data_IF_889174808317
#
_entry.id   IF_889174808317
#
_cell.length_a   1.000
_cell.length_b   1.000
_cell.length_c   1.000
_cell.angle_alpha   90.00
_cell.angle_beta   90.00
_cell.angle_gamma   90.00
#
_symmetry.space_group_name_H-M   'P 1'
#
loop_
_entity.id
_entity.type
_entity.pdbx_description
1 polymer ?
#
# COMPACT_ATOMS: atom_id res chain seq x y z
N UNK A 1 -18.21 5.49 -26.91
CA UNK A 1 -19.30 4.91 -26.16
C UNK A 1 -18.34 3.88 -25.90
N UNK A 2 -17.93 2.94 -26.33
CA UNK A 2 -16.91 1.77 -25.85
C UNK A 2 -15.79 1.95 -24.72
N UNK A 3 -14.95 3.13 -25.69
CA UNK A 3 -14.00 3.79 -24.52
C UNK A 3 -14.39 4.02 -23.39
N UNK A 4 -15.40 4.90 -23.20
CA UNK A 4 -16.05 5.56 -22.24
C UNK A 4 -16.82 4.69 -21.19
N UNK A 5 -17.08 3.42 -21.62
CA UNK A 5 -17.81 2.59 -20.61
C UNK A 5 -16.56 1.80 -20.02
N UNK A 6 -15.87 1.54 -20.67
CA UNK A 6 -14.20 1.09 -20.28
C UNK A 6 -13.77 1.59 -19.33
N UNK A 7 -12.92 3.25 -19.20
CA UNK A 7 -12.61 3.52 -18.24
C UNK A 7 -13.92 3.91 -16.94
N UNK A 8 -15.16 4.01 -17.34
CA UNK A 8 -15.69 3.90 -15.94
C UNK A 8 -15.75 2.80 -15.28
N UNK A 9 -15.87 1.48 -15.95
CA UNK A 9 -15.57 0.11 -15.13
C UNK A 9 -14.06 0.30 -14.61
N UNK A 10 -13.66 0.72 -14.96
CA UNK A 10 -11.71 1.02 -14.13
C UNK A 10 -12.05 2.26 -12.92
N UNK A 11 -12.53 3.16 -13.58
CA UNK A 11 -12.64 3.60 -12.31
C UNK A 11 -13.75 2.91 -11.12
N UNK A 12 -14.67 2.54 -11.23
CA UNK A 12 -15.74 1.94 -10.47
C UNK A 12 -14.93 1.06 -10.30
N UNK A 13 -13.87 0.29 -10.45
CA UNK A 13 -13.04 -0.67 -10.12
C UNK A 13 -12.24 0.17 -8.26
N UNK A 14 -11.53 1.05 -9.18
CA UNK A 14 -10.72 2.10 -8.11
C UNK A 14 -11.80 2.31 -6.83
N UNK A 15 -12.62 2.28 -7.21
CA UNK A 15 -13.68 3.17 -6.52
C UNK A 15 -14.31 2.19 -5.01
N UNK A 16 -14.45 0.92 -5.84
CA UNK A 16 -14.72 -0.52 -5.28
C UNK A 16 -13.91 -0.97 -4.04
N UNK A 17 -12.11 -0.67 -4.75
CA UNK A 17 -11.54 -0.30 -3.81
C UNK A 17 -10.92 0.18 -2.17
N UNK A 18 -11.17 1.34 -2.39
CA UNK A 18 -12.21 2.25 -1.29
C UNK A 18 -12.87 1.84 -0.56
N UNK A 19 -13.75 1.57 -1.14
CA UNK A 19 -15.04 0.66 0.22
C UNK A 19 -14.98 -0.60 0.23
N UNK A 20 -14.14 -1.33 -0.14
CA UNK A 20 -13.38 -2.63 0.21
C UNK A 20 -15.01 -3.24 -0.28
N UNK A 21 -15.37 -3.52 -1.70
CA UNK A 21 -16.16 -4.10 -1.94
C UNK A 21 -15.53 -5.17 -3.04
N UNK A 22 -15.12 -6.14 -2.65
CA UNK A 22 -14.45 -7.03 -3.21
C UNK A 22 -15.23 -7.47 -4.80
N UNK A 23 -16.46 -7.82 -4.13
CA UNK A 23 -17.69 -8.56 -5.80
C UNK A 23 -17.28 -7.85 -6.59
N UNK A 24 -17.75 -6.31 -6.34
CA UNK A 24 -17.98 -5.28 -7.48
C UNK A 24 -16.88 -5.19 -7.49
N UNK A 25 -15.50 -4.82 -6.97
CA UNK A 25 -14.16 -4.64 -7.82
C UNK A 25 -13.90 -5.88 -8.96
N UNK A 26 -14.12 -7.34 -8.25
CA UNK A 26 -13.78 -7.99 -9.08
C UNK A 26 -14.88 -8.40 -10.46
N UNK A 27 -16.02 -8.05 -10.42
CA UNK A 27 -16.83 -7.77 -11.69
C UNK A 27 -16.46 -6.81 -12.49
N UNK A 28 -15.95 -5.77 -11.76
CA UNK A 28 -15.74 -4.76 -12.56
C UNK A 28 -14.38 -4.64 -13.36
N UNK A 29 -13.46 -5.33 -13.37
CA UNK A 29 -11.88 -5.80 -13.77
C UNK A 29 -12.27 -6.57 -14.58
N UNK A 30 -13.54 -7.71 -14.35
CA UNK A 30 -13.65 -8.82 -14.98
C UNK A 30 -14.63 -8.04 -16.58
N UNK A 31 -15.32 -7.42 -16.08
CA UNK A 31 -16.18 -7.12 -17.72
C UNK A 31 -15.83 -5.81 -18.45
N UNK A 32 -14.04 -5.91 -18.34
CA UNK A 32 -13.66 -4.58 -19.12
C UNK A 32 -12.12 -4.99 -19.97
N UNK A 33 -12.41 -6.45 -20.85
CA UNK A 33 -11.47 -6.93 -21.43
C UNK A 33 -10.96 -6.35 -22.26
N UNK A 34 -11.69 -4.83 -23.20
CA UNK A 34 -10.90 -3.71 -23.96
C UNK A 34 -9.82 -3.20 -22.85
N UNK A 35 -9.70 -2.88 -21.91
CA UNK A 35 -8.67 -2.41 -20.57
C UNK A 35 -7.68 -3.24 -20.36
N UNK A 36 -8.14 -4.48 -20.61
CA UNK A 36 -6.87 -5.81 -20.46
C UNK A 36 -5.74 -5.44 -21.23
N UNK A 37 -6.29 -5.05 -22.27
CA UNK A 37 -5.20 -5.05 -23.57
C UNK A 37 -4.43 -3.76 -23.61
N UNK A 38 -4.55 -3.09 -22.54
CA UNK A 38 -3.55 -1.95 -21.75
C UNK A 38 -2.26 -2.26 -20.96
N UNK A 39 -2.93 -2.87 -19.86
CA UNK A 39 -2.21 -3.99 -19.12
C UNK A 39 -2.98 -4.97 -18.39
N UNK A 40 -2.10 -6.42 -18.99
CA UNK A 40 -3.32 -7.46 -18.77
C UNK A 40 -3.27 -8.21 -17.24
N UNK A 41 -1.39 -7.70 -17.33
CA UNK A 41 -1.04 -8.38 -15.77
C UNK A 41 -2.32 -7.35 -14.14
N UNK A 42 -2.24 -6.15 -14.55
CA UNK A 42 -3.07 -5.46 -13.35
C UNK A 42 -4.80 -6.09 -13.71
N UNK A 43 -5.10 -6.25 -14.70
CA UNK A 43 -6.76 -6.58 -14.72
C UNK A 43 -6.54 -8.35 -13.75
N UNK A 44 -5.69 -9.25 -14.62
CA UNK A 44 -5.81 -10.12 -13.62
C UNK A 44 -5.46 -10.24 -12.33
N UNK A 45 -3.95 -9.56 -12.11
CA UNK A 45 -4.38 -9.35 -10.24
C UNK A 45 -5.28 -8.66 -9.84
N UNK A 46 -5.71 -7.70 -10.31
CA UNK A 46 -6.92 -6.95 -8.90
C UNK A 46 -7.99 -8.09 -9.02
N UNK A 47 -7.78 -8.57 -10.27
CA UNK A 47 -9.03 -9.56 -10.20
C UNK A 47 -9.06 -11.14 -8.84
N UNK A 48 -7.50 -11.47 -9.04
CA UNK A 48 -6.73 -12.25 -8.34
C UNK A 48 -6.93 -11.66 -7.03
N UNK A 49 -6.11 -10.47 -6.26
CA UNK A 49 -6.38 -10.08 -5.07
C UNK A 49 -8.25 -9.43 -4.81
N UNK A 50 -9.19 -9.72 -5.35
CA UNK A 50 -10.41 -9.34 -4.60
C UNK A 50 -10.66 -10.71 -4.60
N UNK A 51 -10.45 -11.89 -5.33
CA UNK A 51 -10.75 -13.37 -5.08
C UNK A 51 -10.08 -14.00 -3.66
N UNK A 52 -8.98 -13.38 -3.78
CA UNK A 52 -8.28 -13.45 -2.26
C UNK A 52 -8.55 -12.91 -1.05
N UNK A 53 -9.73 -11.95 -1.20
CA UNK A 53 -10.23 -11.43 0.17
C UNK A 53 -11.41 -12.13 0.44
N UNK A 54 -12.19 -12.20 -0.74
CA UNK A 54 -13.00 -12.90 -1.06
C UNK A 54 -13.05 -14.95 -0.08
N UNK A 55 -11.95 -15.52 -0.74
CA UNK A 55 -11.36 -16.78 0.12
C UNK A 55 -11.10 -16.44 1.42
N UNK A 56 -10.44 -15.97 1.81
CA UNK A 56 -10.33 -15.00 3.15
C UNK A 56 -11.57 -15.21 4.18
N UNK A 57 -12.37 -14.48 3.19
CA UNK A 57 -13.78 -14.02 4.05
C UNK A 57 -14.55 -15.49 4.27
N UNK A 58 -14.54 -16.20 2.81
CA UNK A 58 -15.25 -17.59 2.99
C UNK A 58 -14.92 -18.56 3.92
N UNK A 59 -13.31 -18.26 4.03
CA UNK A 59 -12.26 -19.10 5.27
C UNK A 59 -12.83 -19.20 6.68
N UNK A 60 -12.97 -17.90 7.19
CA UNK A 60 -13.30 -16.84 7.97
C UNK A 60 -15.27 -17.61 8.50
N UNK A 61 -16.03 -17.22 7.62
CA UNK A 61 -17.18 -17.88 7.59
C UNK A 61 -17.42 -19.55 8.06
N UNK A 62 -16.19 -20.34 7.46
CA UNK A 62 -16.73 -22.00 7.37
C UNK A 62 -17.74 -21.88 6.31
N UNK A 63 -17.69 -21.10 5.11
CA UNK A 63 -18.12 -21.45 3.63
C UNK A 63 -17.10 -22.28 3.25
N UNK A 64 -17.19 -24.12 2.75
CA UNK A 64 -15.83 -24.86 2.17
C UNK A 64 -16.14 -24.69 0.38
N UNK A 65 -17.93 -24.22 0.12
CA UNK A 65 -18.18 -23.94 -1.25
C UNK A 65 -17.38 -22.48 -2.08
N UNK A 66 -17.50 -21.69 -1.12
CA UNK A 66 -17.07 -20.53 -1.45
C UNK A 66 -15.44 -20.40 -1.49
N UNK A 67 -15.33 -21.15 -0.45
CA UNK A 67 -13.65 -20.93 -0.04
C UNK A 67 -12.82 -21.90 -1.59
N UNK A 68 -12.90 -23.17 -1.85
CA UNK A 68 -12.50 -24.03 -2.22
C UNK A 68 -12.98 -22.83 -3.94
N UNK A 69 -13.79 -22.56 -4.19
CA UNK A 69 -14.15 -21.36 -5.79
C UNK A 69 -13.64 -20.09 -5.63
N UNK A 70 -13.61 -19.74 -4.51
CA UNK A 70 -12.50 -18.37 -4.53
C UNK A 70 -10.48 -18.81 -4.46
N UNK A 71 -10.65 -19.21 -3.82
CA UNK A 71 -8.97 -19.85 -3.59
C UNK A 71 -8.36 -20.40 -5.03
N UNK A 72 -9.35 -21.14 -5.51
CA UNK A 72 -8.80 -21.43 -7.46
C UNK A 72 -9.11 -20.32 -8.34
N UNK A 73 -9.67 -19.75 -7.96
CA UNK A 73 -9.90 -18.28 -8.84
C UNK A 73 -9.03 -17.26 -8.55
N UNK A 74 -8.82 -17.04 -7.13
CA UNK A 74 -7.59 -16.05 -7.07
C UNK A 74 -6.31 -16.85 -7.45
N UNK A 75 -5.73 -18.18 -7.43
CA UNK A 75 -4.50 -18.81 -7.83
C UNK A 75 -4.39 -18.63 -9.14
N UNK A 76 -5.71 -18.99 -10.25
CA UNK A 76 -5.70 -18.95 -11.44
C UNK A 76 -4.95 -17.36 -12.14
N UNK A 77 -6.06 -16.83 -11.19
CA UNK A 77 -5.96 -14.85 -11.62
C UNK A 77 -4.42 -14.38 -11.81
N UNK A 78 -3.75 -14.77 -10.67
CA UNK A 78 -2.44 -14.54 -9.63
C UNK A 78 -1.32 -15.21 -10.72
N UNK A 79 -1.17 -16.75 -11.20
CA UNK A 79 -1.05 -16.81 -11.82
C UNK A 79 -0.61 -16.81 -13.31
N UNK A 80 -2.11 -16.43 -14.11
CA UNK A 80 -2.22 -15.59 -15.21
C UNK A 80 -1.57 -14.29 -15.28
N UNK A 81 -1.64 -13.45 -14.32
CA UNK A 81 -0.76 -12.23 -13.91
C UNK A 81 0.31 -11.91 -14.13
N UNK A 82 1.33 -13.55 -13.28
CA UNK A 82 2.53 -13.32 -13.28
C UNK A 82 2.78 -13.84 -14.90
N UNK A 83 2.12 -14.82 -15.72
CA UNK A 83 2.66 -15.14 -16.81
C UNK A 83 2.64 -14.02 -17.87
N UNK A 84 1.28 -13.19 -17.44
CA UNK A 84 1.26 -12.23 -18.62
C UNK A 84 2.06 -10.43 -18.33
N UNK A 85 2.60 -10.53 -17.02
CA UNK A 85 3.61 -9.53 -17.03
C UNK A 85 4.71 -9.42 -18.01
N UNK A 86 5.02 -8.08 -18.13
CA UNK A 86 6.18 -7.56 -18.95
C UNK A 86 6.33 -7.90 -20.56
N UNK A 87 4.72 -8.91 -20.51
CA UNK A 87 4.66 -9.19 -22.11
C UNK A 87 4.78 -8.08 -22.92
N UNK A 88 4.53 -7.12 -23.11
CA UNK A 88 3.71 -5.77 -23.49
C UNK A 88 4.89 -4.72 -22.71
N UNK A 89 5.71 -4.23 -23.80
CA UNK A 89 6.88 -3.43 -23.73
C UNK A 89 6.42 -1.58 -24.04
N UNK A 90 6.50 -0.61 -23.33
CA UNK A 90 5.97 0.49 -24.02
C UNK A 90 7.97 1.14 -24.07
N UNK A 91 8.12 1.74 -25.08
CA UNK A 91 9.30 1.94 -25.81
C UNK A 91 10.92 1.15 -25.33
N UNK A 92 10.16 -0.45 -25.39
CA UNK A 92 11.33 -1.30 -25.02
C UNK A 92 11.37 -1.58 -23.40
N UNK A 93 11.05 -0.90 -22.77
CA UNK A 93 10.81 -0.75 -21.05
C UNK A 93 9.54 -1.86 -20.90
N UNK A 94 9.31 -2.62 -19.87
CA UNK A 94 8.39 -2.89 -19.50
C UNK A 94 7.50 -1.64 -18.34
N UNK A 95 6.08 -2.26 -18.31
CA UNK A 95 5.37 -0.82 -17.27
C UNK A 95 6.13 -1.16 -16.23
N UNK A 96 5.76 -0.11 -15.46
CA UNK A 96 6.19 -0.09 -13.75
C UNK A 96 4.96 -1.19 -12.95
N UNK A 97 4.16 -0.91 -13.25
CA UNK A 97 3.21 -1.69 -12.10
C UNK A 97 3.03 -2.97 -12.63
N UNK A 98 3.96 -3.66 -13.86
CA UNK A 98 3.64 -4.93 -14.31
C UNK A 98 4.70 -5.23 -13.75
N UNK A 99 5.90 -4.68 -13.78
CA UNK A 99 7.37 -5.19 -12.96
C UNK A 99 6.98 -5.65 -11.68
N UNK A 100 6.21 -4.53 -10.99
CA UNK A 100 5.46 -4.91 -9.53
C UNK A 100 4.71 -5.80 -9.21
N UNK A 101 3.80 -6.23 -10.04
CA UNK A 101 3.10 -7.50 -10.26
C UNK A 101 3.62 -8.52 -10.41
N UNK A 102 4.32 -8.86 -11.18
CA UNK A 102 5.86 -9.61 -11.27
C UNK A 102 6.18 -10.01 -10.45
N UNK A 103 7.07 -9.29 -9.42
CA UNK A 103 8.08 -9.61 -8.35
C UNK A 103 6.86 -10.46 -7.32
N UNK A 104 5.68 -9.22 -7.18
CA UNK A 104 4.74 -10.10 -5.78
C UNK A 104 4.59 -11.20 -6.24
N UNK A 105 3.96 -11.61 -7.71
CA UNK A 105 3.55 -13.02 -7.65
C UNK A 105 4.36 -14.02 -7.91
N UNK A 106 6.01 -13.67 -8.41
CA UNK A 106 7.30 -14.78 -7.68
C UNK A 106 7.71 -15.32 -6.60
N UNK A 107 7.46 -13.64 -5.90
CA UNK A 107 7.89 -14.01 -4.25
C UNK A 107 6.81 -14.66 -3.54
N UNK A 108 5.29 -15.34 -3.84
CA UNK A 108 4.46 -15.58 -3.35
C UNK A 108 4.88 -17.00 -3.99
N UNK A 109 4.85 -17.23 -5.37
CA UNK A 109 5.46 -18.39 -5.58
C UNK A 109 6.41 -19.25 -5.18
N UNK A 110 7.71 -18.66 -5.23
CA UNK A 110 8.98 -18.73 -4.23
C UNK A 110 8.42 -19.46 -2.84
N UNK A 111 7.67 -18.83 -2.30
CA UNK A 111 6.98 -19.04 -0.63
C UNK A 111 6.56 -20.43 -0.76
N UNK A 112 5.49 -20.59 -1.72
CA UNK A 112 4.98 -22.00 -1.51
C UNK A 112 5.54 -22.92 -1.90
N UNK A 113 6.69 -22.36 -3.42
CA UNK A 113 7.50 -23.94 -3.71
C UNK A 113 8.31 -24.34 -2.43
N UNK A 114 9.11 -23.26 -1.62
CA UNK A 114 9.92 -23.61 -0.40
C UNK A 114 9.04 -24.03 0.95
N UNK A 115 8.04 -24.29 0.70
CA UNK A 115 7.04 -24.81 1.87
C UNK A 115 6.47 -25.58 1.62
N UNK A 116 6.29 -27.21 2.39
CA UNK A 116 5.47 -28.18 1.93
C UNK A 116 3.95 -28.10 2.40
N UNK A 117 2.98 -28.15 1.25
CA UNK A 117 1.78 -28.07 1.83
C UNK A 117 1.31 -26.46 1.87
N UNK A 118 1.48 -25.55 1.23
CA UNK A 118 1.69 -24.54 1.21
C UNK A 118 1.11 -23.86 -0.30
N UNK A 119 -0.27 -23.37 -0.38
CA UNK A 119 -0.38 -23.27 -1.63
C UNK A 119 -0.40 -21.81 -1.89
N UNK A 120 -0.72 -21.46 -3.26
CA UNK A 120 -0.15 -20.21 -3.60
C UNK A 120 -1.34 -19.07 -3.08
N UNK A 121 -2.35 -19.29 -2.49
CA UNK A 121 -3.05 -18.52 -2.02
C UNK A 121 -2.98 -18.30 -0.31
N UNK A 122 -1.97 -19.07 -0.14
CA UNK A 122 -2.22 -19.11 1.21
C UNK A 122 -0.79 -18.82 1.64
N UNK A 123 -0.05 -18.54 0.67
CA UNK A 123 1.58 -17.82 0.60
C UNK A 123 1.55 -16.49 0.78
N UNK A 124 0.14 -15.85 0.13
CA UNK A 124 -0.16 -14.20 0.57
C UNK A 124 -0.03 -14.08 1.73
N UNK A 125 0.59 -13.05 2.64
CA UNK A 125 0.79 -12.61 3.69
C UNK A 125 -0.18 -11.10 4.06
N UNK A 126 0.44 -9.80 3.67
CA UNK A 126 0.02 -9.04 3.49
C UNK A 126 -1.46 -8.79 1.77
N UNK A 127 -2.61 -8.43 2.51
CA UNK A 127 -3.41 -8.14 1.17
C UNK A 127 -3.24 -7.29 0.53
N UNK A 128 -3.02 -7.89 -0.79
CA UNK A 128 -2.53 -7.36 -2.10
C UNK A 128 -3.54 -5.99 -2.10
N UNK A 129 -4.75 -6.56 -2.59
CA UNK A 129 -5.70 -5.61 -3.03
C UNK A 129 -5.72 -4.19 -1.82
N UNK A 130 -5.84 -4.02 -0.12
CA UNK A 130 -4.89 -2.92 0.51
C UNK A 130 -3.94 -2.85 0.04
N UNK A 131 -3.10 -3.26 -0.31
CA UNK A 131 -1.28 -3.02 -1.08
C UNK A 131 -1.66 -2.14 -2.12
N UNK A 132 -2.68 -2.77 -2.83
CA UNK A 132 -2.85 -2.00 -4.24
C UNK A 132 -3.83 -0.45 -3.88
N UNK A 133 -4.34 -0.34 -2.74
CA UNK A 133 -5.25 0.41 -2.23
C UNK A 133 -4.02 1.99 -1.51
N UNK A 134 -3.11 1.22 -0.94
CA UNK A 134 -2.23 2.23 -1.06
C UNK A 134 -1.18 2.46 -2.09
N UNK A 135 -0.98 2.00 -2.87
CA UNK A 135 -0.61 2.21 -4.29
C UNK A 135 -1.23 3.39 -5.36
N UNK A 136 -2.67 2.95 -5.45
CA UNK A 136 -3.81 4.22 -6.15
C UNK A 136 -3.91 5.58 -4.99
N UNK A 137 -3.71 5.65 -3.80
CA UNK A 137 -3.75 6.45 -3.07
C UNK A 137 -5.50 6.20 -2.75
N UNK A 138 -5.91 5.02 -2.91
CA UNK A 138 -7.60 4.78 -2.36
C UNK A 138 -8.02 4.69 -0.93
N UNK A 139 -6.66 4.45 0.24
CA UNK A 139 -6.98 5.25 1.40
C UNK A 139 -7.39 6.45 1.90
N UNK A 140 -6.49 7.42 0.81
CA UNK A 140 -7.10 9.05 0.85
C UNK A 140 -8.57 8.85 0.85
N UNK A 141 -9.66 7.99 -0.02
CA UNK A 141 -11.43 8.44 -0.24
C UNK A 141 -11.89 7.14 0.68
N UNK A 142 -11.44 6.63 1.77
CA UNK A 142 -12.15 5.81 2.96
C UNK A 142 -12.52 6.60 3.48
N UNK A 143 -13.83 6.22 4.00
CA UNK A 143 -14.56 7.00 5.12
C UNK A 143 -13.93 6.09 6.69
N UNK A 144 -14.24 6.84 7.72
CA UNK A 144 -13.75 6.03 8.92
C UNK A 144 -13.79 4.46 9.34
N UNK A 145 -15.06 4.31 9.33
CA UNK A 145 -15.26 2.34 8.87
C UNK A 145 -14.83 1.35 7.75
N UNK A 146 -14.46 2.49 6.42
CA UNK A 146 -13.59 1.34 5.35
C UNK A 146 -11.97 1.79 5.56
N UNK A 147 -11.82 2.62 6.32
CA UNK A 147 -10.37 2.69 7.03
C UNK A 147 -9.96 1.64 8.20
N UNK A 148 -11.21 1.48 9.69
CA UNK A 148 -11.58 0.22 10.21
C UNK A 148 -11.20 -0.90 9.80
N UNK A 149 -12.25 -1.14 8.33
CA UNK A 149 -12.36 -2.61 7.71
C UNK A 149 -10.67 -2.60 6.97
N UNK A 150 -9.96 -1.93 6.82
CA UNK A 150 -9.11 -1.84 5.52
C UNK A 150 -7.79 -2.46 6.87
N UNK A 151 -7.82 -1.69 7.78
CA UNK A 151 -6.74 -2.09 8.97
C UNK A 151 -7.17 -3.67 9.40
N UNK A 152 -8.20 -3.96 9.57
CA UNK A 152 -8.67 -5.45 9.83
C UNK A 152 -8.14 -6.52 8.59
N UNK A 153 -8.42 -6.10 7.50
CA UNK A 153 -8.04 -6.83 6.20
C UNK A 153 -6.03 -6.78 6.32
N UNK A 154 -5.78 -6.31 6.57
CA UNK A 154 -4.17 -5.89 6.99
C UNK A 154 -3.60 -7.02 8.08
N UNK A 155 -4.67 -7.63 9.20
CA UNK A 155 -4.31 -8.47 10.22
C UNK A 155 -4.10 -9.85 9.96
N UNK A 156 -2.93 -10.05 10.43
CA UNK A 156 -2.27 -11.38 10.05
C UNK A 156 -3.07 -12.68 10.90
N UNK A 157 -3.91 -12.62 11.26
CA UNK A 157 -4.71 -13.42 12.02
C UNK A 157 -5.87 -13.76 10.52
N UNK A 158 -6.40 -12.61 9.96
CA UNK A 158 -6.72 -13.23 8.62
C UNK A 158 -6.18 -14.04 7.81
N UNK A 159 -4.52 -14.37 7.34
CA UNK A 159 -4.00 -15.05 6.58
C UNK A 159 -4.80 -16.49 6.85
N UNK A 160 -4.80 -17.46 6.02
CA UNK A 160 -5.44 -18.72 5.84
C UNK A 160 -4.40 -20.08 6.48
N UNK A 161 -2.78 -19.36 5.93
CA UNK A 161 -1.89 -20.61 6.54
C UNK A 161 -1.87 -21.12 7.67
N UNK A 162 -1.36 -22.44 7.69
CA UNK A 162 -1.39 -22.46 9.09
C UNK A 162 -0.08 -21.92 9.88
N UNK A 163 -0.35 -21.77 11.61
CA UNK A 163 0.80 -21.26 12.16
C UNK A 163 2.26 -21.00 12.18
N UNK A 164 2.99 -22.22 11.52
CA UNK A 164 4.02 -22.53 11.31
C UNK A 164 4.62 -21.09 9.96
N UNK A 165 3.19 -21.37 8.78
CA UNK A 165 3.63 -20.55 8.02
C UNK A 165 3.31 -19.42 8.07
N UNK A 166 2.17 -18.51 9.07
CA UNK A 166 2.02 -17.70 9.24
C UNK A 166 3.43 -16.75 10.51
N UNK A 167 3.81 -17.81 10.62
CA UNK A 167 5.12 -17.30 11.75
C UNK A 167 6.12 -16.88 10.77
N UNK A 168 6.35 -17.53 9.82
CA UNK A 168 7.52 -17.71 8.65
C UNK A 168 7.28 -16.23 7.82
N UNK A 169 6.19 -16.29 7.25
CA UNK A 169 5.63 -14.84 7.01
C UNK A 169 5.55 -13.60 7.74
N UNK A 170 5.10 -13.77 8.57
CA UNK A 170 5.54 -12.66 9.69
C UNK A 170 7.24 -12.36 10.31
N UNK A 171 7.74 -13.35 10.44
CA UNK A 171 9.27 -12.94 10.28
C UNK A 171 10.15 -12.97 8.71
N UNK A 172 9.93 -12.88 7.73
CA UNK A 172 10.13 -12.17 6.42
C UNK A 172 10.17 -10.44 6.72
N UNK A 173 11.35 -9.97 6.55
CA UNK A 173 11.39 -8.84 6.98
C UNK A 173 10.99 -7.92 6.00
N UNK A 174 10.89 -8.06 4.32
CA UNK A 174 9.92 -7.02 3.21
C UNK A 174 8.48 -7.57 3.27
N UNK A 175 8.07 -8.93 3.68
CA UNK A 175 6.66 -8.71 3.88
C UNK A 175 6.21 -7.85 5.29
N UNK A 176 6.81 -7.99 6.26
CA UNK A 176 6.90 -6.90 7.29
C UNK A 176 7.02 -5.79 7.05
N UNK A 177 8.07 -5.27 6.75
CA UNK A 177 7.98 -3.73 6.23
C UNK A 177 6.77 -3.37 4.94
N UNK A 178 6.34 -4.51 4.42
CA UNK A 178 5.00 -3.81 3.07
C UNK A 178 3.91 -3.81 4.17
N UNK A 179 3.68 -4.93 4.98
CA UNK A 179 2.55 -4.79 5.83
C UNK A 179 2.61 -3.21 6.86
N UNK A 180 3.47 -3.04 7.24
CA UNK A 180 3.87 -1.64 8.29
C UNK A 180 3.69 -0.23 7.43
N UNK A 181 4.03 -0.78 6.04
CA UNK A 181 3.63 0.74 5.40
C UNK A 181 2.79 0.92 4.99
N UNK A 182 1.97 -0.15 4.41
CA UNK A 182 0.41 -0.22 4.35
C UNK A 182 -0.88 0.15 5.78
N UNK A 183 -0.07 -0.56 6.83
CA UNK A 183 -0.88 -0.42 8.01
C UNK A 183 -0.54 1.06 8.59
N UNK A 184 0.32 1.56 8.83
CA UNK A 184 0.98 3.37 8.72
C UNK A 184 0.11 4.13 8.33
N UNK A 185 0.55 3.65 6.94
CA UNK A 185 -1.18 4.77 5.84
C UNK A 185 -2.66 4.66 6.59
N UNK A 186 -2.74 3.88 6.85
CA UNK A 186 -4.11 3.66 7.49
C UNK A 186 -4.34 3.80 8.60
N UNK A 187 -3.27 3.73 9.85
CA UNK A 187 -3.33 3.98 11.23
C UNK A 187 -3.21 5.94 11.10
N UNK A 188 -2.57 6.33 10.23
CA UNK A 188 -1.87 7.89 10.05
C UNK A 188 -3.67 8.79 9.95
N UNK A 189 -3.86 7.69 9.01
CA UNK A 189 -5.81 8.10 8.14
C UNK A 189 -6.54 8.27 9.17
N UNK A 190 -6.44 7.33 10.28
CA UNK A 190 -7.19 7.34 11.24
C UNK A 190 -7.06 8.40 12.60
N UNK A 191 -5.28 9.02 12.10
CA UNK A 191 -5.28 10.13 13.20
C UNK A 191 -4.47 9.17 14.47
N UNK A 192 -4.18 8.12 14.40
CA UNK A 192 -3.09 7.36 15.19
C UNK A 192 -1.65 7.54 14.67
N UNK A 193 -1.21 8.63 14.65
CA UNK A 193 -0.19 8.79 14.07
C UNK A 193 1.25 8.52 14.98
N UNK A 194 1.03 8.19 16.22
CA UNK A 194 2.08 7.44 17.12
C UNK A 194 2.36 6.31 16.69
N UNK A 195 1.33 5.50 16.79
CA UNK A 195 1.35 3.99 16.55
C UNK A 195 1.20 3.65 15.12
N UNK A 196 1.36 4.41 13.84
CA UNK A 196 1.76 4.48 13.04
C UNK A 196 3.28 5.04 12.43
N UNK A 197 3.57 5.87 13.19
CA UNK A 197 5.87 5.87 13.07
C UNK A 197 6.21 4.82 14.28
N UNK A 198 5.15 4.32 15.03
CA UNK A 198 6.14 3.10 15.65
C UNK A 198 5.85 2.05 14.96
N UNK A 199 5.39 1.45 14.46
CA UNK A 199 5.34 0.20 13.02
C UNK A 199 6.48 0.36 12.23
N UNK A 200 6.39 1.67 11.69
CA UNK A 200 7.05 2.05 10.34
C UNK A 200 8.81 1.93 11.23
N UNK A 201 8.81 2.45 12.35
CA UNK A 201 10.40 2.47 13.30
C UNK A 201 10.81 0.88 13.60
N UNK A 202 9.88 0.04 14.01
CA UNK A 202 10.36 -1.31 14.27
C UNK A 202 10.72 -2.00 13.22
N UNK A 203 9.65 -2.24 12.10
CA UNK A 203 9.34 -2.98 11.25
C UNK A 203 10.66 -2.81 9.99
N UNK A 204 10.83 -1.55 9.83
CA UNK A 204 11.54 -0.83 8.06
C UNK A 204 12.62 -0.54 8.96
N UNK A 205 12.86 1.04 9.88
CA UNK A 205 14.00 1.48 10.36
C UNK A 205 14.63 0.86 11.06
N UNK A 206 14.65 -0.08 11.94
CA UNK A 206 15.11 -0.84 12.74
C UNK A 206 16.37 -1.80 11.88
N UNK A 207 15.82 -1.75 10.69
CA UNK A 207 16.47 -3.50 10.14
C UNK A 207 17.54 -2.82 9.01
N UNK A 208 18.70 -3.55 8.44
CA UNK A 208 19.73 -2.45 7.67
C UNK A 208 19.02 -3.26 5.94
N UNK A 209 19.12 -1.75 5.22
CA UNK A 209 18.43 -1.44 3.66
C UNK A 209 18.78 -2.30 3.02
N UNK A 210 19.87 -3.39 3.12
CA UNK A 210 19.74 -4.81 2.50
C UNK A 210 19.04 -5.52 2.56
N UNK A 211 17.80 -5.73 3.48
CA UNK A 211 16.59 -6.56 4.04
C UNK A 211 15.50 -6.40 3.05
N UNK A 212 15.77 -4.95 2.57
CA UNK A 212 14.40 -4.73 1.76
C UNK A 212 14.43 -4.68 -0.26
N UNK A 213 15.82 -4.98 -0.28
CA UNK A 213 16.17 -4.87 -1.46
C UNK A 213 16.72 -6.43 -2.03
N UNK A 214 16.62 -6.98 -3.25
CA UNK A 214 16.38 -7.84 -3.98
C UNK A 214 15.19 -7.97 -5.21
N UNK A 215 15.84 -8.84 -6.42
CA UNK A 215 15.15 -9.40 -7.42
C UNK A 215 13.54 -9.75 -7.27
N UNK A 216 13.01 -10.22 -6.21
CA UNK A 216 11.81 -10.54 -5.59
C UNK A 216 10.88 -9.81 -4.30
N UNK A 217 11.86 -8.09 -3.96
CA UNK A 217 11.34 -8.19 -3.03
C UNK A 217 10.82 -6.56 -3.36
N UNK A 218 10.25 -5.65 -2.44
CA UNK A 218 9.48 -5.14 -2.46
C UNK A 218 9.98 -2.97 -2.46
N UNK A 219 10.59 -3.37 -2.99
CA UNK A 219 11.58 -1.89 -3.92
C UNK A 219 11.36 -0.38 -2.95
N UNK A 220 9.99 -0.64 -3.37
CA UNK A 220 9.52 0.80 -2.64
C UNK A 220 9.28 1.04 -1.39
N UNK A 221 9.25 0.17 -0.17
CA UNK A 221 9.29 -0.39 1.26
C UNK A 221 9.61 0.66 2.20
N UNK A 222 11.59 1.03 1.31
CA UNK A 222 12.04 1.97 2.08
C UNK A 222 11.79 3.33 1.78
N UNK A 223 11.69 3.71 0.54
CA UNK A 223 11.02 5.36 0.14
C UNK A 223 9.74 5.48 0.76
N UNK A 224 8.47 4.30 0.65
CA UNK A 224 7.18 4.82 1.08
C UNK A 224 7.64 5.35 2.78
N UNK A 225 8.91 4.19 3.29
CA UNK A 225 8.30 4.50 4.95
C UNK A 225 8.96 5.92 5.32
N UNK A 226 10.02 6.86 4.53
CA UNK A 226 10.81 7.67 4.85
C UNK A 226 9.25 8.92 4.17
N UNK A 227 8.44 9.04 2.91
CA UNK A 227 7.38 9.12 2.94
C UNK A 227 6.31 9.61 3.78
N UNK A 228 5.58 8.65 4.37
CA UNK A 228 4.74 7.87 5.47
C UNK A 228 5.37 8.70 6.76
N UNK A 229 6.51 8.85 7.23
CA UNK A 229 7.18 9.70 8.12
C UNK A 229 7.19 10.73 8.13
N UNK A 230 7.40 11.48 6.93
CA UNK A 230 7.38 12.82 6.73
C UNK A 230 5.79 13.21 6.62
N UNK A 231 4.63 12.55 6.10
CA UNK A 231 3.46 12.91 6.50
C UNK A 231 2.34 12.49 7.67
N UNK A 232 3.61 11.61 8.60
CA UNK A 232 3.25 11.94 10.00
C UNK A 232 3.68 13.17 10.95
N UNK A 233 4.64 13.47 10.55
CA UNK A 233 5.33 15.07 10.90
C UNK A 233 4.44 16.13 10.52
N UNK A 234 3.80 16.36 8.86
CA UNK A 234 3.03 16.89 8.41
C UNK A 234 1.65 16.95 9.14
N UNK A 235 1.18 16.22 9.49
CA UNK A 235 -0.18 15.94 10.25
C UNK A 235 -0.11 16.61 11.63
N UNK A 236 0.87 16.07 12.59
CA UNK A 236 1.36 16.78 13.59
C UNK A 236 2.00 18.30 13.77
N UNK A 237 2.33 18.76 12.48
CA UNK A 237 2.40 20.28 12.34
C UNK A 237 0.99 20.89 11.73
N UNK A 238 0.29 20.53 10.95
CA UNK A 238 -1.21 20.77 11.07
C UNK A 238 -2.25 20.55 12.50
N UNK A 239 -2.03 19.68 13.19
CA UNK A 239 -2.28 19.83 14.14
C UNK A 239 -1.90 20.41 15.55
N UNK A 240 -0.47 20.65 15.79
CA UNK A 240 -0.24 21.14 16.95
C UNK A 240 0.30 20.27 18.71
N UNK A 241 0.83 20.68 19.17
CA UNK A 241 1.08 20.17 20.51
C UNK A 241 -0.46 19.52 20.92
N UNK A 242 -1.16 20.17 20.98
CA UNK A 242 -2.59 20.43 21.76
C UNK A 242 -3.84 19.56 21.10
N UNK A 243 -3.06 18.23 20.31
CA UNK A 243 -4.52 17.36 19.97
C UNK A 243 -5.28 16.52 21.10
N UNK A 244 -4.59 17.20 21.80
CA UNK A 244 -5.70 16.67 23.41
C UNK A 244 -5.40 17.60 24.27
N UNK A 245 -5.68 18.88 24.01
CA UNK A 245 -5.67 20.13 25.09
C UNK A 245 -6.77 20.49 23.89
N UNK A 246 -8.02 20.58 24.93
CA UNK A 246 -9.47 21.56 24.51
C UNK A 246 -9.34 23.11 24.11
N UNK A 247 -8.27 23.52 25.01
CA UNK A 247 -7.99 25.00 25.00
C UNK A 247 -7.14 25.72 23.73
N UNK A 248 -7.82 25.75 22.59
CA UNK A 248 -6.57 26.38 21.44
C UNK A 248 -6.24 27.92 21.79
N UNK A 249 -5.59 28.27 22.82
CA UNK A 249 -4.46 29.50 22.83
C UNK A 249 -3.56 29.71 21.81
N UNK A 250 -4.85 30.82 20.86
CA UNK A 250 -4.04 31.22 19.56
C UNK A 250 -3.16 32.26 19.78
N UNK A 251 -1.70 31.96 19.34
CA UNK A 251 -0.30 32.77 19.47
C UNK A 251 0.65 32.00 20.38
N UNK A 252 0.73 30.97 21.07
CA UNK A 252 2.01 30.51 21.69
C UNK A 252 3.32 30.12 21.09
N UNK A 253 3.90 31.17 21.45
CA UNK A 253 5.08 30.63 20.82
C UNK A 253 5.98 29.47 20.81
N UNK A 254 5.25 28.60 21.81
CA UNK A 254 6.02 27.21 22.05
C UNK A 254 5.12 26.44 21.14
N UNK A 255 3.65 26.70 20.70
CA UNK A 255 3.33 25.50 19.88
C UNK A 255 3.74 26.12 18.04
N UNK A 256 3.94 27.47 17.81
CA UNK A 256 5.01 27.70 16.87
C UNK A 256 5.94 26.90 16.30
N UNK A 257 7.11 27.14 17.39
CA UNK A 257 8.15 26.37 17.13
C UNK A 257 7.81 24.94 17.62
N UNK A 258 6.78 24.01 18.17
CA UNK A 258 6.97 22.69 17.28
C UNK A 258 6.12 22.29 16.70
N UNK A 259 5.44 23.45 16.00
CA UNK A 259 4.80 23.44 14.23
C UNK A 259 6.55 23.64 13.44
N UNK A 260 6.90 24.37 13.50
CA UNK A 260 8.07 24.97 12.89
C UNK A 260 9.22 23.64 12.90
N UNK A 261 8.99 22.41 14.35
CA UNK A 261 9.80 21.70 14.19
C UNK A 261 9.39 20.74 12.75
N UNK A 262 8.33 20.31 13.17
CA UNK A 262 7.45 19.61 12.53
C UNK A 262 7.70 19.68 11.51
N UNK A 263 7.40 20.43 10.72
CA UNK A 263 7.39 20.98 9.18
C UNK A 263 9.12 20.66 8.86
N UNK A 264 10.25 21.01 9.53
CA UNK A 264 11.44 20.34 9.08
C UNK A 264 11.77 19.25 9.47
N UNK A 265 11.21 18.13 10.37
CA UNK A 265 11.09 16.84 9.98
C UNK A 265 10.43 16.37 8.97
N UNK A 266 9.09 17.19 8.80
CA UNK A 266 8.95 16.16 7.10
C UNK A 266 9.42 16.70 6.18
N UNK A 267 9.93 18.33 5.91
CA UNK A 267 10.68 17.90 5.23
C UNK A 267 12.15 17.33 5.08
N UNK A 268 12.94 17.11 6.09
CA UNK A 268 13.96 15.68 6.24
C UNK A 268 13.18 14.45 5.84
N UNK A 269 12.25 14.03 5.71
CA UNK A 269 11.47 12.89 5.07
C UNK A 269 11.33 13.30 3.92
N UNK A 270 10.74 14.09 3.45
CA UNK A 270 10.79 14.18 1.70
C UNK A 270 11.88 14.07 1.10
N UNK A 271 12.97 14.93 1.32
CA UNK A 271 14.73 14.97 0.93
C UNK A 271 15.03 13.95 0.90
N UNK A 272 14.98 12.72 1.92
CA UNK A 272 15.01 11.16 1.84
C UNK A 272 14.59 10.19 1.02
N UNK A 273 12.88 10.59 0.81
CA UNK A 273 12.37 10.17 0.13
C UNK A 273 12.41 10.13 -1.36
N UNK A 274 12.85 11.23 -1.88
CA UNK A 274 13.35 11.83 -2.80
C UNK A 274 14.94 11.26 -3.42
N UNK A 275 15.69 11.33 -2.54
CA UNK A 275 17.42 10.71 -2.75
C UNK A 275 17.22 8.99 -2.77
N UNK A 276 16.49 8.64 -2.42
CA UNK A 276 16.68 6.95 -3.22
C UNK A 276 16.73 6.84 -4.64
N UNK A 277 17.51 5.48 -4.85
CA UNK A 277 17.34 5.43 -5.84
C UNK A 277 16.10 4.57 -6.99
N UNK A 278 15.85 5.29 -7.85
CA UNK A 278 14.76 4.52 -8.96
C UNK A 278 14.40 2.91 -8.35
N UNK A 279 13.37 3.06 -8.58
CA UNK A 279 12.29 1.94 -8.12
C UNK A 279 11.27 1.21 -8.68
N UNK A 280 10.24 0.67 -8.30
CA UNK A 280 9.19 0.10 -9.56
C UNK A 280 8.04 1.39 -9.44
N UNK A 281 7.90 1.45 -8.30
CA UNK A 281 6.75 2.54 -8.31
C UNK A 281 6.74 3.96 -8.33
N UNK A 282 8.17 4.53 -9.14
CA UNK A 282 8.84 6.06 -8.67
C UNK A 282 7.41 6.70 -9.73
N UNK A 283 7.51 6.21 -10.64
CA UNK A 283 6.20 7.39 -11.33
C UNK A 283 4.80 7.78 -10.23
N UNK A 284 4.06 6.47 -9.92
CA UNK A 284 3.47 6.58 -8.56
C UNK A 284 3.64 7.31 -7.20
N UNK A 285 4.78 6.85 -6.48
CA UNK A 285 5.12 6.98 -4.96
C UNK A 285 5.91 8.16 -4.73
N UNK A 286 7.06 8.36 -6.25
CA UNK A 286 7.79 9.17 -5.90
C UNK A 286 7.27 10.52 -6.37
N UNK A 287 6.24 10.79 -7.13
CA UNK A 287 5.38 12.27 -7.70
C UNK A 287 4.87 12.63 -6.02
N UNK A 288 4.29 11.52 -5.08
CA UNK A 288 3.91 12.00 -3.81
C UNK A 288 4.85 12.84 -3.02
N UNK A 289 6.29 12.55 -3.10
CA UNK A 289 7.31 13.49 -2.52
C UNK A 289 7.03 14.39 -3.27
N UNK A 290 6.87 14.63 -3.90
CA UNK A 290 7.68 16.11 -5.14
C UNK A 290 6.50 16.70 -4.88
N UNK A 291 4.83 16.71 -4.54
CA UNK A 291 3.92 17.32 -4.58
C UNK A 291 3.94 17.38 -3.02
N UNK A 292 4.21 16.95 -2.06
CA UNK A 292 4.39 17.19 -1.19
C UNK A 292 5.81 18.22 -0.70
N UNK A 293 6.72 18.10 -1.44
CA UNK A 293 7.82 19.34 -1.07
C UNK A 293 7.02 20.27 -1.39
N UNK A 294 6.87 20.89 -2.59
CA UNK A 294 5.91 22.16 -2.49
C UNK A 294 4.77 22.21 -1.83
N UNK A 295 4.08 21.20 -1.18
CA UNK A 295 3.14 22.10 0.06
C UNK A 295 4.10 22.28 1.21
N UNK A 296 5.11 21.96 1.23
CA UNK A 296 5.67 22.24 3.00
C UNK A 296 6.69 23.63 2.30
N UNK A 297 6.66 23.80 1.05
CA UNK A 297 7.78 25.16 0.67
C UNK A 297 6.64 26.30 0.83
N UNK A 298 5.21 26.01 0.43
CA UNK A 298 4.21 27.09 0.40
C UNK A 298 3.52 26.95 2.02
N UNK A 299 4.29 25.83 2.62
CA UNK A 299 4.01 26.56 4.50
C UNK A 299 4.95 27.76 5.13
N UNK A 300 6.20 27.33 4.59
CA UNK A 300 6.97 27.79 4.69
C UNK A 300 6.74 29.59 4.35
N UNK A 301 6.85 29.59 3.14
CA UNK A 301 6.14 31.26 2.28
C UNK A 301 5.67 31.45 3.43
N UNK A 302 4.01 31.28 3.61
CA UNK A 302 3.03 31.18 3.93
C UNK A 302 3.09 31.40 5.69
N UNK A 303 4.16 31.01 6.65
CA UNK A 303 4.24 31.19 8.02
C UNK A 303 5.78 31.82 8.02
N UNK A 304 6.58 32.45 6.91
CA UNK A 304 7.90 33.04 7.08
C UNK A 304 8.75 32.00 7.89
N UNK A 305 9.01 30.98 7.93
CA UNK A 305 9.69 30.01 8.53
C UNK A 305 10.36 29.49 7.36
N UNK A 306 11.28 30.58 6.63
CA UNK A 306 12.38 30.31 5.97
C UNK A 306 13.77 29.35 6.53
N UNK A 307 14.36 28.71 5.68
CA UNK A 307 15.40 27.87 6.21
C UNK A 307 16.80 28.70 6.80
N UNK A 308 16.89 28.84 7.74
CA UNK A 308 18.43 29.34 7.99
C UNK A 308 19.42 28.85 7.13
N UNK A 309 19.95 29.10 6.27
CA UNK A 309 21.40 28.95 4.97
C UNK A 309 22.27 28.13 6.15
#
# INVERSE_FOLDING_TARGET
MAELRVLKNFELGLLSLAVLDWPLLRDSFVASPKLAEWSPALFEYMIGCASLELYRDAFHAADDAACRRHKAEAEERMRSAGRVACKKRVMGRPMPIETFVQARVRRWEALAAASPGLDLADAVGVSPAVEMAYVWSAHRRMGPAELERAVAHLAWDRCTAGPDALERLRAERDEAGTWAVNMSALLRSQGKTADARRLLEEHVVAHDRSAFKGANKMDYVLQATDYELAVIAWLECCRGPAAEKEEKEEGNEADEAYRRRKLDECQAGLDKAKGWESFTLEDRLGVRALFGQHTVDWMRQKKGWERDQ
#
